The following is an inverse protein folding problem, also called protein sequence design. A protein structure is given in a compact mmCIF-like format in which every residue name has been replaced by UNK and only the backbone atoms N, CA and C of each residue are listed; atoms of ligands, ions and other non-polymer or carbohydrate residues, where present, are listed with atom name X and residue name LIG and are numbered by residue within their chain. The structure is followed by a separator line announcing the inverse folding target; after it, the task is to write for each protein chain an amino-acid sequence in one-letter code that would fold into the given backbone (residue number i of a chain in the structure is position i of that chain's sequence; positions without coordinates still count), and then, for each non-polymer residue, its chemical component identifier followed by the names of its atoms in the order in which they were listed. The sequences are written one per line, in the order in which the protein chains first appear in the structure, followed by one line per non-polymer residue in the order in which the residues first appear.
data_IF_595661201406
#
_entry.id   IF_595661201406
#
_cell.length_a   1.000
_cell.length_b   1.000
_cell.length_c   1.000
_cell.angle_alpha   90.00
_cell.angle_beta   90.00
_cell.angle_gamma   90.00
#
_symmetry.space_group_name_H-M   'P 1'
#
loop_
_entity.id
_entity.type
_entity.pdbx_description
1 polymer ?
#
# COMPACT_ATOMS: atom_id res chain seq x y z
N UNK A 1 14.56 -4.25 18.41
CA UNK A 1 13.87 -5.49 18.20
C UNK A 1 13.24 -5.62 16.50
N UNK A 2 13.35 -6.44 15.38
CA UNK A 2 13.57 -6.51 13.97
C UNK A 2 11.45 -6.19 13.88
N UNK A 3 11.12 -5.71 12.92
CA UNK A 3 9.82 -5.58 12.72
C UNK A 3 9.35 -6.30 11.70
N UNK A 4 8.25 -7.17 11.69
CA UNK A 4 7.81 -8.03 10.85
C UNK A 4 6.37 -8.27 10.36
N UNK A 5 6.07 -8.47 8.81
CA UNK A 5 4.64 -8.86 8.47
C UNK A 5 4.32 -10.31 8.99
N UNK A 6 2.73 -10.60 9.68
CA UNK A 6 2.58 -11.77 9.08
C UNK A 6 1.16 -12.19 7.97
N UNK A 7 1.24 -12.36 7.09
CA UNK A 7 0.17 -12.49 6.45
C UNK A 7 -0.96 -13.75 6.29
N UNK A 8 -2.02 -13.91 7.11
CA UNK A 8 -2.94 -14.85 7.20
C UNK A 8 -3.64 -15.56 6.64
N UNK A 9 -3.86 -16.59 5.74
CA UNK A 9 -4.84 -17.04 4.94
C UNK A 9 -5.88 -17.38 5.46
N UNK A 10 -6.94 -16.92 4.53
CA UNK A 10 -8.27 -17.34 5.19
C UNK A 10 -9.52 -16.31 6.19
N UNK A 11 -8.98 -15.34 5.95
CA UNK A 11 -9.09 -14.56 7.12
C UNK A 11 -10.71 -13.52 6.82
N UNK A 12 -10.31 -12.91 5.79
CA UNK A 12 -11.80 -12.42 4.89
C UNK A 12 -12.80 -13.54 4.37
N UNK A 13 -14.36 -13.07 4.47
CA UNK A 13 -14.62 -11.99 4.78
C UNK A 13 -14.97 -11.90 5.77
N UNK A 14 -15.20 -12.65 6.49
CA UNK A 14 -15.55 -12.78 8.53
C UNK A 14 -15.40 -13.76 9.25
N UNK A 15 -14.00 -14.04 9.17
CA UNK A 15 -13.28 -15.32 9.74
C UNK A 15 -12.45 -14.81 11.26
N UNK A 16 -12.43 -14.03 11.26
CA UNK A 16 -11.60 -13.16 12.43
C UNK A 16 -12.01 -11.57 12.39
N UNK A 17 -12.14 -10.79 13.29
CA UNK A 17 -12.21 -9.40 13.43
C UNK A 17 -10.78 -8.94 14.10
N UNK A 18 -10.29 -8.05 13.34
CA UNK A 18 -9.36 -7.68 12.81
C UNK A 18 -8.75 -7.04 14.61
N UNK A 19 -9.60 -6.66 15.32
CA UNK A 19 -9.48 -6.28 16.78
C UNK A 19 -8.81 -7.81 17.79
N UNK A 20 -9.41 -8.85 17.47
CA UNK A 20 -9.71 -10.02 18.10
C UNK A 20 -7.67 -10.52 17.97
N UNK A 21 -7.40 -10.29 16.47
CA UNK A 21 -6.26 -10.75 15.58
C UNK A 21 -4.70 -9.72 16.34
N UNK A 22 -5.30 -8.89 16.59
CA UNK A 22 -4.47 -7.78 17.18
C UNK A 22 -4.06 -7.72 18.76
N UNK A 23 -5.07 -8.12 19.25
CA UNK A 23 -4.96 -8.45 21.13
C UNK A 23 -4.61 -10.08 21.02
N UNK A 24 -4.74 -10.74 20.06
CA UNK A 24 -3.92 -12.21 20.24
C UNK A 24 -2.47 -12.35 19.83
N UNK A 25 -2.55 -11.64 18.96
CA UNK A 25 -0.88 -11.04 18.96
C UNK A 25 -0.22 -10.28 20.31
N UNK A 26 -0.69 -9.37 21.04
CA UNK A 26 -0.62 -8.83 21.82
C UNK A 26 -0.50 -10.17 23.20
N UNK A 27 -1.21 -10.86 23.33
CA UNK A 27 -1.34 -11.54 24.34
C UNK A 27 -0.63 -12.99 23.87
N UNK A 28 0.24 -12.79 23.03
CA UNK A 28 1.09 -13.80 22.57
C UNK A 28 2.85 -12.80 22.78
N UNK A 29 2.84 -11.98 23.24
CA UNK A 29 3.98 -11.28 23.84
C UNK A 29 4.59 -10.21 22.34
N UNK A 30 3.71 -9.81 21.27
CA UNK A 30 4.63 -9.27 20.57
C UNK A 30 4.21 -7.63 20.71
N UNK A 31 4.81 -6.41 20.52
CA UNK A 31 4.81 -5.35 20.53
C UNK A 31 4.06 -4.22 19.30
N UNK A 32 4.23 -3.45 19.62
CA UNK A 32 3.61 -2.57 18.07
C UNK A 32 2.19 -3.27 17.06
N UNK A 33 1.95 -3.86 17.24
CA UNK A 33 0.49 -4.42 16.51
C UNK A 33 -0.02 -3.47 15.76
N UNK A 34 -0.32 -3.98 14.64
CA UNK A 34 -1.01 -3.20 14.14
C UNK A 34 -1.67 -4.70 13.10
N UNK A 35 -3.27 -4.35 12.84
CA UNK A 35 -3.80 -4.81 11.43
C UNK A 35 -3.74 -4.37 10.24
N UNK A 36 -3.74 -4.74 9.10
CA UNK A 36 -3.53 -3.73 7.63
C UNK A 36 -5.08 -4.49 6.79
N UNK A 37 -5.62 -3.64 6.58
CA UNK A 37 -7.12 -3.98 6.27
C UNK A 37 -7.79 -5.20 6.60
N UNK A 38 -8.77 -5.65 5.85
CA UNK A 38 -9.12 -7.13 6.71
C UNK A 38 -8.61 -8.30 6.33
N UNK A 39 -7.99 -8.77 5.51
CA UNK A 39 -7.39 -9.65 4.89
C UNK A 39 -6.39 -10.39 5.52
N UNK A 40 -6.24 -9.96 6.81
CA UNK A 40 -5.30 -10.59 7.67
C UNK A 40 -3.53 -10.20 7.21
N UNK A 41 -3.82 -9.22 7.39
CA UNK A 41 -2.28 -8.48 7.52
C UNK A 41 -2.20 -7.79 8.76
N UNK A 42 -1.11 -8.69 9.44
CA UNK A 42 -0.42 -8.30 11.31
C UNK A 42 0.91 -7.75 11.00
N UNK A 43 0.97 -6.32 11.22
CA UNK A 43 2.68 -6.01 11.48
C UNK A 43 2.83 -5.96 13.18
N UNK A 44 4.48 -6.40 12.99
CA UNK A 44 4.25 -6.49 14.85
C UNK A 44 5.81 -6.14 14.99
N UNK A 45 6.69 -5.97 16.19
CA UNK A 45 7.94 -5.93 16.63
C UNK A 45 8.28 -6.87 17.53
N UNK A 46 8.83 -7.64 17.35
CA UNK A 46 9.49 -9.28 18.16
C UNK A 46 10.51 -9.45 18.17
N UNK A 47 11.05 -10.79 19.23
CA UNK A 47 12.67 -10.87 19.02
C UNK A 47 12.69 -11.27 17.95
N UNK A 48 13.94 -11.16 17.82
CA UNK A 48 15.04 -11.85 16.36
C UNK A 48 15.00 -13.36 16.90
N UNK A 49 14.18 -13.80 15.70
CA UNK A 49 13.85 -15.60 15.41
C UNK A 49 13.60 -15.55 13.92
N UNK A 50 13.72 -17.14 13.48
CA UNK A 50 13.46 -17.40 12.28
C UNK A 50 11.69 -17.16 11.96
N UNK A 51 11.32 -17.02 10.94
CA UNK A 51 9.92 -16.31 9.91
C UNK A 51 9.80 -17.57 10.30
N UNK A 52 9.69 -19.41 10.21
CA UNK A 52 8.95 -19.86 9.91
C UNK A 52 8.91 -20.58 11.90
N UNK A 53 9.81 -20.30 12.40
CA UNK A 53 9.21 -19.97 13.82
C UNK A 53 8.61 -19.10 14.37
N UNK A 54 8.49 -17.91 14.14
CA UNK A 54 7.20 -16.97 14.05
C UNK A 54 5.78 -17.72 13.88
N UNK A 55 5.63 -18.18 12.51
CA UNK A 55 4.63 -18.48 12.12
C UNK A 55 3.81 -19.77 12.85
N UNK A 56 4.49 -20.30 13.38
CA UNK A 56 4.43 -21.65 14.50
C UNK A 56 3.87 -20.90 15.87
N UNK A 57 4.45 -19.84 16.17
CA UNK A 57 4.29 -19.50 17.98
C UNK A 57 2.90 -18.30 17.66
N UNK A 58 2.85 -17.84 16.04
CA UNK A 58 1.33 -17.14 15.83
C UNK A 58 0.58 -18.01 16.09
N UNK A 59 0.18 -19.34 14.59
CA UNK A 59 -0.26 -20.36 14.89
C UNK A 59 -1.13 -21.11 16.28
N UNK A 60 -0.16 -21.57 17.02
CA UNK A 60 -0.25 -21.50 18.49
C UNK A 60 -0.71 -21.01 19.31
N UNK A 61 -0.71 -19.73 18.95
CA UNK A 61 -1.08 -18.60 20.05
C UNK A 61 -2.85 -18.09 19.82
N UNK A 62 -3.03 -18.32 18.07
CA UNK A 62 -4.16 -18.11 17.51
C UNK A 62 -5.20 -19.65 18.06
N UNK A 63 -5.03 -20.85 17.95
CA UNK A 63 -5.07 -21.73 18.86
C UNK A 63 -5.92 -22.12 19.95
N UNK A 64 -5.02 -21.05 20.90
CA UNK A 64 -5.50 -20.60 22.35
C UNK A 64 -6.24 -19.62 22.57
N UNK A 65 -6.12 -18.51 21.57
CA UNK A 65 -6.65 -17.30 21.98
C UNK A 65 -7.69 -16.88 21.30
N UNK A 66 -7.99 -17.52 19.93
CA UNK A 66 -9.05 -17.77 18.96
C UNK A 66 -9.87 -18.75 18.78
N UNK A 67 -11.51 -18.32 18.40
CA UNK A 67 -11.66 -19.62 17.69
C UNK A 67 -11.44 -20.18 16.48
N UNK A 68 -10.54 -20.00 16.01
CA UNK A 68 -10.12 -20.07 14.51
C UNK A 68 -8.13 -20.17 14.39
N UNK A 69 -7.44 -20.77 14.06
CA UNK A 69 -5.98 -20.89 13.59
C UNK A 69 -6.14 -20.83 12.33
N UNK A 70 -5.32 -19.84 11.56
CA UNK A 70 -5.20 -19.90 10.34
C UNK A 70 -3.71 -20.11 10.01
N UNK A 71 -3.36 -20.58 8.72
CA UNK A 71 -2.20 -20.87 7.71
C UNK A 71 -1.36 -18.99 7.73
N UNK A 72 0.08 -19.44 8.29
CA UNK A 72 0.90 -18.07 8.93
C UNK A 72 1.77 -18.00 7.81
N UNK A 73 2.38 -17.13 7.09
CA UNK A 73 3.45 -16.31 6.15
C UNK A 73 4.08 -15.24 7.31
N UNK A 74 5.41 -15.39 7.88
CA UNK A 74 5.97 -13.99 8.40
C UNK A 74 6.60 -14.45 7.60
N UNK A 75 7.34 -12.39 6.91
CA UNK A 75 8.27 -11.93 6.43
C UNK A 75 8.67 -11.05 6.88
N UNK A 76 9.90 -10.12 7.11
CA UNK A 76 10.88 -8.81 8.17
C UNK A 76 10.50 -7.90 6.75
N UNK A 77 10.26 -6.69 7.79
CA UNK A 77 9.64 -5.28 6.91
C UNK A 77 10.77 -4.98 5.72
N UNK A 78 11.78 -5.54 6.59
CA UNK A 78 13.16 -5.00 5.52
C UNK A 78 13.07 -5.77 4.17
N UNK A 79 12.67 -7.16 4.32
CA UNK A 79 12.49 -8.02 2.87
C UNK A 79 11.27 -6.78 2.50
N UNK A 80 10.36 -7.04 2.71
CA UNK A 80 9.47 -6.30 2.06
C UNK A 80 9.90 -5.20 1.13
N UNK A 81 10.69 -4.37 1.83
CA UNK A 81 11.11 -2.87 1.09
C UNK A 81 11.88 -3.71 0.50
N UNK A 82 12.65 -4.48 0.46
CA UNK A 82 13.75 -4.78 -0.48
C UNK A 82 13.15 -5.55 -2.03
N UNK A 83 11.91 -5.93 -1.74
CA UNK A 83 11.42 -6.76 -2.75
C UNK A 83 10.80 -5.36 -3.35
N UNK A 84 9.85 -4.33 -2.38
CA UNK A 84 9.40 -3.00 -3.38
C UNK A 84 10.45 -2.44 -4.13
N UNK A 85 11.79 -2.50 -3.71
CA UNK A 85 12.79 -1.73 -4.48
C UNK A 85 13.36 -2.18 -5.08
N UNK A 86 13.47 -3.90 -5.71
CA UNK A 86 13.44 -4.29 -6.97
C UNK A 86 12.61 -4.45 -7.77
N UNK A 87 11.24 -4.68 -7.80
CA UNK A 87 10.35 -4.65 -8.37
C UNK A 87 10.56 -5.51 -9.79
N UNK A 88 10.54 -6.70 -9.16
CA UNK A 88 10.39 -8.06 -10.13
C UNK A 88 9.63 -7.47 -11.14
N UNK A 89 8.09 -6.97 -11.36
CA UNK A 89 7.39 -6.45 -12.68
C UNK A 89 7.59 -5.80 -13.45
N UNK A 90 8.99 -4.89 -13.29
CA UNK A 90 9.79 -3.90 -14.22
C UNK A 90 10.20 -4.02 -15.39
N UNK A 91 10.51 -5.73 -15.50
CA UNK A 91 10.89 -6.38 -16.80
C UNK A 91 10.14 -6.99 -17.46
N UNK A 92 8.76 -7.20 -17.24
CA UNK A 92 7.44 -7.69 -18.15
C UNK A 92 6.44 -6.21 -18.34
N UNK A 93 6.28 -6.14 -19.48
CA UNK A 93 5.16 -5.72 -20.31
C UNK A 93 3.78 -6.20 -19.30
N UNK A 94 3.37 -5.54 -18.68
CA UNK A 94 2.01 -5.73 -17.63
C UNK A 94 0.72 -4.62 -18.01
N UNK A 95 -0.08 -5.59 -18.45
CA UNK A 95 -1.40 -4.51 -18.67
C UNK A 95 -2.18 -3.29 -17.65
N UNK A 96 -2.29 -1.85 -18.15
CA UNK A 96 -2.79 -1.33 -16.70
C UNK A 96 -3.98 -1.87 -16.23
N UNK A 97 -4.60 -2.64 -16.45
CA UNK A 97 -5.90 -3.39 -15.97
C UNK A 97 -5.50 -4.62 -15.12
N UNK A 98 -4.42 -5.00 -15.74
CA UNK A 98 -3.45 -6.32 -15.12
C UNK A 98 -3.20 -5.74 -13.09
N UNK A 99 -3.70 -6.32 -12.28
CA UNK A 99 -3.55 -6.82 -10.68
C UNK A 99 -1.91 -7.44 -10.52
N UNK A 100 -1.06 -6.33 -9.99
CA UNK A 100 -0.03 -7.72 -9.53
C UNK A 100 -0.16 -8.21 -8.25
N UNK A 101 0.45 -9.32 -8.43
CA UNK A 101 0.09 -9.87 -6.75
C UNK A 101 1.48 -10.77 -6.48
N UNK A 102 1.96 -10.84 -5.24
CA UNK A 102 2.96 -11.99 -4.58
C UNK A 102 2.03 -13.04 -4.06
N UNK A 103 2.53 -13.97 -4.31
CA UNK A 103 2.65 -15.42 -3.52
C UNK A 103 3.40 -15.71 -2.45
N UNK A 104 3.73 -15.82 -1.53
CA UNK A 104 4.13 -16.18 -1.04
C UNK A 104 4.35 -17.42 -0.07
N UNK A 105 5.79 -17.88 -0.27
CA UNK A 105 5.73 -19.36 0.46
C UNK A 105 6.16 -19.66 1.60
N UNK A 106 5.89 -21.02 2.08
CA UNK A 106 7.10 -21.01 3.58
C UNK A 106 7.99 -21.47 3.14
N UNK A 107 8.45 -22.26 2.21
CA UNK A 107 9.99 -22.38 1.61
C UNK A 107 10.14 -22.10 0.58
N UNK A 108 11.45 -21.92 -0.29
CA UNK A 108 11.55 -21.84 -2.16
C UNK A 108 10.58 -23.28 -2.68
N UNK A 109 10.64 -22.95 -3.65
CA UNK A 109 10.12 -23.46 -4.52
C UNK A 109 11.05 -24.34 -5.04
N UNK A 110 11.17 -26.14 -4.77
CA UNK A 110 12.14 -27.06 -5.18
C UNK A 110 12.68 -27.16 -6.89
N UNK A 111 11.10 -26.96 -7.07
CA UNK A 111 11.57 -27.60 -9.19
C UNK A 111 11.65 -26.03 -9.85
N UNK A 112 12.45 -26.49 -10.88
CA UNK A 112 12.63 -25.35 -11.82
C UNK A 112 11.39 -25.20 -12.47
N UNK A 113 10.57 -24.22 -12.49
CA UNK A 113 9.72 -23.90 -13.49
C UNK A 113 10.79 -23.57 -14.64
N UNK A 114 9.86 -23.19 -15.61
CA UNK A 114 9.76 -22.64 -16.89
C UNK A 114 8.83 -21.72 -17.14
N UNK A 115 9.27 -20.05 -17.10
CA UNK A 115 8.17 -19.01 -16.74
C UNK A 115 8.24 -18.29 -18.12
N UNK A 116 6.99 -17.64 -18.27
CA UNK A 116 6.04 -17.53 -17.61
C UNK A 116 5.29 -18.87 -17.73
N UNK A 117 4.63 -18.66 -16.90
CA UNK A 117 3.14 -20.06 -16.98
C UNK A 117 1.82 -19.01 -17.37
N UNK A 118 1.27 -19.72 -18.28
CA UNK A 118 -0.24 -18.51 -18.43
C UNK A 118 -1.72 -19.17 -18.05
N UNK A 119 -2.54 -19.03 -17.86
CA UNK A 119 -3.50 -19.20 -17.37
C UNK A 119 -5.22 -18.69 -17.52
N UNK A 120 -5.67 -18.15 -18.81
CA UNK A 120 -7.43 -17.66 -18.86
C UNK A 120 -6.31 -15.82 -18.34
N UNK A 121 -5.59 -15.41 -18.65
CA UNK A 121 -5.16 -13.87 -18.66
C UNK A 121 -4.36 -13.89 -17.11
N UNK A 122 -3.72 -15.14 -16.27
CA UNK A 122 -3.17 -14.82 -15.53
C UNK A 122 -1.96 -15.02 -15.48
N UNK A 123 -1.04 -14.69 -15.35
CA UNK A 123 0.49 -14.67 -15.39
C UNK A 123 1.52 -15.17 -14.10
N UNK A 124 2.06 -16.31 -14.08
CA UNK A 124 3.19 -16.47 -13.39
C UNK A 124 4.43 -16.10 -13.90
N UNK A 125 4.94 -14.90 -13.38
CA UNK A 125 6.14 -14.14 -14.34
C UNK A 125 7.50 -14.67 -14.20
N UNK A 126 7.66 -14.56 -13.15
CA UNK A 126 9.16 -14.73 -11.98
C UNK A 126 8.51 -15.67 -10.55
N UNK A 127 10.07 -15.84 -10.02
CA UNK A 127 10.17 -16.53 -8.89
C UNK A 127 11.59 -15.68 -8.47
N UNK A 128 11.34 -15.71 -6.82
CA UNK A 128 12.62 -15.28 -6.16
C UNK A 128 12.87 -15.56 -4.95
N UNK A 129 13.55 -16.53 -4.88
CA UNK A 129 13.44 -17.68 -3.42
C UNK A 129 11.84 -18.44 -2.82
N UNK A 130 11.50 -17.76 -2.18
CA UNK A 130 10.01 -17.96 -1.85
C UNK A 130 8.74 -16.97 -1.98
N UNK A 131 8.99 -16.33 -3.09
CA UNK A 131 7.84 -15.25 -3.35
C UNK A 131 8.26 -15.56 -5.20
N UNK A 132 6.57 -15.71 -5.20
CA UNK A 132 6.33 -15.45 -6.74
C UNK A 132 5.43 -14.66 -7.19
N UNK A 133 5.50 -14.56 -8.54
CA UNK A 133 5.43 -12.78 -8.86
C UNK A 133 4.08 -13.05 -10.16
N UNK A 134 3.00 -12.81 -9.67
CA UNK A 134 1.70 -13.12 -10.51
C UNK A 134 0.93 -11.64 -11.37
N UNK A 135 0.58 -11.84 -12.47
CA UNK A 135 0.41 -10.44 -12.95
C UNK A 135 -1.17 -11.20 -13.55
N UNK A 136 -2.54 -10.73 -13.34
CA UNK A 136 -3.60 -11.14 -13.92
C UNK A 136 -4.54 -9.99 -14.38
N UNK A 137 -5.75 -10.00 -15.27
CA UNK A 137 -6.67 -9.15 -14.96
C UNK A 137 -7.92 -9.94 -14.41
N UNK A 138 -8.49 -8.79 -13.68
CA UNK A 138 -9.59 -9.81 -13.16
C UNK A 138 -10.87 -10.15 -13.67
N UNK A 139 -11.20 -11.49 -13.80
CA UNK A 139 -12.26 -12.03 -14.82
C UNK A 139 -13.50 -12.35 -13.80
N UNK A 140 -14.62 -12.39 -15.07
CA UNK A 140 -15.94 -12.67 -14.46
C UNK A 140 -16.14 -14.46 -13.43
N UNK A 141 -15.61 -14.81 -14.03
CA UNK A 141 -15.50 -16.52 -13.16
C UNK A 141 -14.86 -16.43 -12.11
N UNK A 142 -14.56 -15.19 -11.68
CA UNK A 142 -13.40 -15.13 -10.26
C UNK A 142 -12.08 -15.51 -10.26
N UNK A 143 -11.61 -15.79 -9.47
CA UNK A 143 -9.80 -15.50 -8.94
C UNK A 143 -9.05 -16.46 -9.96
N UNK A 144 -9.40 -16.63 -11.12
CA UNK A 144 -8.37 -17.31 -12.11
C UNK A 144 -7.21 -17.73 -11.70
N UNK A 145 -6.32 -16.46 -11.47
CA UNK A 145 -5.31 -16.64 -10.79
C UNK A 145 -4.76 -17.44 -9.78
N UNK A 146 -5.83 -17.66 -8.87
CA UNK A 146 -5.55 -18.56 -7.81
C UNK A 146 -5.41 -20.38 -8.22
N UNK A 147 -6.45 -20.32 -9.34
CA UNK A 147 -6.51 -21.86 -9.73
C UNK A 147 -5.05 -21.92 -10.24
N UNK A 148 -4.83 -20.86 -11.36
CA UNK A 148 -2.95 -21.18 -11.94
C UNK A 148 -1.85 -21.74 -10.34
N UNK A 149 -1.79 -20.97 -9.67
CA UNK A 149 -1.01 -20.87 -8.44
C UNK A 149 -1.13 -22.06 -7.65
N UNK A 150 -2.45 -22.72 -7.56
CA UNK A 150 -2.61 -23.75 -6.69
C UNK A 150 -2.12 -25.16 -7.72
N UNK A 151 -2.80 -25.13 -8.83
CA UNK A 151 -1.87 -25.81 -9.82
C UNK A 151 -0.49 -26.40 -10.25
N UNK A 152 0.21 -25.17 -10.09
CA UNK A 152 1.92 -24.67 -10.08
C UNK A 152 2.34 -24.63 -9.22
N UNK A 153 2.09 -24.29 -7.61
CA UNK A 153 2.14 -24.45 -6.19
C UNK A 153 1.95 -25.26 -5.26
N UNK A 154 0.67 -25.62 -5.27
CA UNK A 154 -0.21 -26.26 -4.55
C UNK A 154 -0.57 -25.53 -3.83
N UNK A 155 -1.28 -25.75 -2.56
CA UNK A 155 -2.25 -25.02 -1.45
C UNK A 155 -1.46 -24.57 -0.56
N UNK A 156 -0.66 -24.67 -0.13
CA UNK A 156 -0.11 -24.08 1.01
C UNK A 156 0.50 -22.61 0.49
N UNK A 157 0.32 -21.80 -0.02
CA UNK A 157 0.55 -20.40 -0.02
C UNK A 157 -0.22 -19.46 0.17
N UNK A 158 0.17 -18.32 0.63
CA UNK A 158 -0.54 -16.92 0.54
C UNK A 158 -0.24 -15.62 -0.09
N UNK A 159 -1.39 -15.54 -0.90
CA UNK A 159 -1.26 -14.12 -2.09
C UNK A 159 -1.92 -13.00 -1.42
N UNK A 160 -0.72 -11.53 -2.13
CA UNK A 160 -0.84 -10.79 -1.43
C UNK A 160 -1.22 -9.68 -2.46
N UNK A 161 -1.55 -8.55 -2.76
CA UNK A 161 -1.56 -7.52 -4.06
C UNK A 161 -0.53 -6.60 -3.26
N UNK A 162 0.46 -6.11 -4.55
CA UNK A 162 1.53 -4.98 -4.54
C UNK A 162 1.45 -4.04 -3.93
N UNK A 163 0.02 -3.97 -3.91
CA UNK A 163 -0.51 -2.57 -3.03
C UNK A 163 -0.84 -2.64 -1.92
N UNK A 164 -0.87 -4.25 -1.30
CA UNK A 164 -1.03 -4.53 0.27
C UNK A 164 0.40 -5.01 0.53
N UNK A 165 1.07 -5.39 0.19
CA UNK A 165 2.16 -5.37 0.15
C UNK A 165 3.23 -3.96 0.43
N UNK A 166 2.79 -3.01 -0.05
CA UNK A 166 3.49 -1.52 0.15
C UNK A 166 3.09 -1.04 1.75
N UNK A 167 1.46 -1.07 1.81
CA UNK A 167 1.01 -0.72 2.99
C UNK A 167 1.46 -1.44 3.97
N UNK A 168 1.92 -2.71 4.28
CA UNK A 168 2.31 -3.05 5.09
C UNK A 168 3.62 -2.80 5.22
N UNK A 169 4.82 -3.11 4.39
CA UNK A 169 6.47 -2.35 4.38
C UNK A 169 6.19 -1.00 5.28
N UNK A 170 5.24 -0.02 4.74
CA UNK A 170 5.34 1.27 5.12
C UNK A 170 4.57 1.50 6.28
N UNK A 171 4.03 0.32 7.23
CA UNK A 171 3.44 0.03 8.38
C UNK A 171 4.57 0.41 9.67
N UNK A 172 5.54 1.16 9.09
CA UNK A 172 6.48 1.30 10.58
C UNK A 172 5.77 2.53 11.74
N UNK A 173 5.91 2.34 12.92
CA UNK A 173 5.61 2.82 13.77
C UNK A 173 5.44 4.70 13.90
N UNK A 174 3.98 5.01 13.95
CA UNK A 174 4.05 6.30 14.77
C UNK A 174 4.55 6.78 15.70
N UNK A 175 6.40 6.87 15.18
CA UNK A 175 7.05 7.71 16.37
C UNK A 175 7.18 9.26 15.69
N UNK A 176 6.62 9.35 14.85
CA UNK A 176 6.79 11.09 15.27
C UNK A 176 6.03 11.40 16.35
N UNK A 177 7.25 11.69 17.42
CA UNK A 177 6.89 12.97 17.70
C UNK A 177 6.20 14.16 17.08
N UNK A 178 4.80 14.20 16.52
CA UNK A 178 4.44 15.34 16.51
C UNK A 178 4.71 16.29 17.28
N UNK A 179 6.05 17.11 17.58
CA UNK A 179 6.00 18.36 18.03
C UNK A 179 5.04 19.40 17.47
N UNK A 180 4.13 20.14 18.02
CA UNK A 180 3.18 20.85 16.96
C UNK A 180 4.10 21.94 16.87
N UNK A 181 5.62 21.74 16.44
CA UNK A 181 6.23 23.12 16.49
C UNK A 181 6.52 23.31 15.25
N UNK A 182 5.40 24.37 14.53
CA UNK A 182 5.38 25.78 13.50
C UNK A 182 5.77 25.08 11.96
N UNK A 183 4.96 24.79 11.66
CA UNK A 183 4.56 25.53 10.09
C UNK A 183 3.91 26.27 9.93
N UNK A 184 4.19 27.37 10.82
CA UNK A 184 3.95 28.68 10.34
C UNK A 184 4.69 29.61 9.79
N UNK A 185 4.90 29.22 8.38
CA UNK A 185 5.28 30.18 7.28
C UNK A 185 5.40 29.06 5.89
N UNK A 186 3.96 29.52 5.77
CA UNK A 186 4.08 29.08 3.75
C UNK A 186 2.42 29.76 3.77
N UNK A 187 2.05 30.96 4.51
CA UNK A 187 1.13 31.59 3.66
C UNK A 187 1.84 33.38 3.38
N UNK A 188 3.17 33.40 3.55
CA UNK A 188 3.41 34.29 3.14
C UNK A 188 4.20 34.57 1.71
N UNK A 189 4.39 33.27 1.29
CA UNK A 189 4.50 33.36 -0.62
C UNK A 189 3.37 33.42 -1.71
N UNK A 190 2.49 33.73 -1.19
CA UNK A 190 1.11 33.35 -2.01
C UNK A 190 0.98 35.20 -2.06
N UNK A 191 1.43 36.06 -1.07
CA UNK A 191 1.12 37.65 -0.94
C UNK A 191 2.48 38.33 -1.74
N UNK A 192 3.27 38.02 -2.22
CA UNK A 192 4.87 38.36 -2.58
C UNK A 192 4.40 38.19 -4.62
N UNK A 193 3.98 37.16 -4.83
CA UNK A 193 3.50 37.30 -6.28
C UNK A 193 2.50 38.04 -6.58
N UNK A 194 1.27 38.26 -5.75
CA UNK A 194 0.04 39.12 -5.94
C UNK A 194 0.50 40.55 -5.91
N UNK A 195 1.37 40.74 -5.49
CA UNK A 195 2.11 42.32 -5.10
C UNK A 195 2.89 42.70 -6.12
N UNK A 196 3.75 41.51 -7.22
CA UNK A 196 4.60 41.53 -7.90
C UNK A 196 3.60 42.19 -9.02
N UNK A 197 2.82 40.66 -9.40
CA UNK A 197 1.74 40.94 -10.43
C UNK A 197 0.60 41.94 -10.04
N UNK A 198 0.56 42.13 -9.12
CA UNK A 198 -0.09 44.04 -9.24
C UNK A 198 0.87 45.39 -9.59
N UNK A 199 2.03 45.35 -9.79
CA UNK A 199 2.75 46.55 -9.66
C UNK A 199 3.53 46.08 -11.00
N UNK A 200 3.34 45.27 -11.44
CA UNK A 200 3.40 45.15 -13.25
C UNK A 200 2.14 45.32 -13.80
N UNK A 201 0.85 45.19 -13.45
CA UNK A 201 -0.27 45.63 -13.92
C UNK A 201 -0.74 47.55 -14.02
N UNK A 202 -0.20 47.86 -12.85
CA UNK A 202 -0.45 49.60 -12.34
C UNK A 202 0.34 49.76 -13.75
N UNK A 203 1.48 49.44 -14.17
CA UNK A 203 2.79 50.09 -14.90
C UNK A 203 2.64 49.54 -16.34
N UNK A 204 1.47 49.09 -16.63
CA UNK A 204 1.06 48.62 -17.97
C UNK A 204 -0.25 49.64 -18.53
N UNK A 205 -1.21 49.52 -17.05
CA UNK A 205 -2.51 50.70 -17.17
C UNK A 205 -1.97 52.22 -16.91
N UNK A 206 -1.07 52.41 -17.24
CA UNK A 206 -0.67 54.09 -17.46
C UNK A 206 -0.17 54.65 -18.97
N UNK A 207 0.01 53.53 -19.52
CA UNK A 207 0.39 53.85 -20.69
C UNK A 207 -0.55 53.53 -21.46
N UNK A 208 -1.36 53.10 -21.14
CA UNK A 208 -2.57 52.83 -22.85
C UNK A 208 -3.31 53.98 -22.71
N UNK A 209 -4.52 54.08 -23.84
CA UNK A 209 -4.85 55.44 -24.38
C UNK A 209 -6.67 55.45 -24.18
N UNK A 210 -7.01 56.35 -23.65
CA UNK A 210 -8.59 56.33 -23.49
C UNK A 210 -9.42 55.45 -24.18
N UNK A 211 -9.74 54.89 -24.85
CA UNK A 211 -10.54 53.97 -25.60
C UNK A 211 -10.12 52.49 -24.97
N UNK A 212 -9.13 52.38 -24.13
CA UNK A 212 -9.09 50.77 -23.27
C UNK A 212 -9.33 50.82 -21.65
N UNK A 213 -9.53 51.64 -21.40
CA UNK A 213 -9.64 51.93 -20.10
C UNK A 213 -11.01 52.03 -19.74
N UNK A 214 -11.96 51.80 -20.70
CA UNK A 214 -13.70 51.52 -21.07
C UNK A 214 -13.86 50.07 -20.67
N UNK A 215 -13.52 49.61 -21.55
CA UNK A 215 -13.74 47.95 -21.60
C UNK A 215 -12.97 47.23 -20.25
N UNK A 216 -11.83 47.94 -19.53
CA UNK A 216 -11.63 47.10 -18.18
C UNK A 216 -12.22 47.36 -17.55
N UNK A 217 -12.94 48.59 -16.95
CA UNK A 217 -14.15 48.67 -16.04
C UNK A 217 -15.85 48.43 -15.87
N UNK A 218 -15.90 47.46 -16.86
CA UNK A 218 -16.85 46.70 -17.26
C UNK A 218 -16.52 44.86 -16.74
N UNK A 219 -15.22 44.95 -17.01
CA UNK A 219 -15.02 43.77 -16.49
C UNK A 219 -14.63 43.99 -15.22
N UNK A 220 -14.13 44.67 -14.04
CA UNK A 220 -14.24 44.35 -12.53
C UNK A 220 -15.21 44.19 -12.58
N UNK A 221 -16.83 45.20 -12.77
CA UNK A 221 -18.07 45.23 -12.42
C UNK A 221 -18.84 43.69 -12.28
N UNK A 222 -18.55 43.20 -13.45
CA UNK A 222 -18.79 41.64 -13.46
C UNK A 222 -17.97 41.00 -12.15
N UNK A 223 -16.71 40.83 -11.54
CA UNK A 223 -15.87 40.22 -10.57
C UNK A 223 -16.84 40.41 -8.99
N UNK A 224 -17.33 41.58 -8.80
CA UNK A 224 -17.58 42.06 -7.63
C UNK A 224 -18.84 41.56 -7.12
N UNK A 225 -19.29 41.31 -8.32
CA UNK A 225 -20.93 40.53 -7.93
C UNK A 225 -20.91 38.82 -7.71
N UNK A 226 -19.95 38.73 -7.75
CA UNK A 226 -19.63 36.85 -7.65
C UNK A 226 -19.37 36.72 -6.22
N UNK A 227 -18.86 37.59 -5.13
CA UNK A 227 -18.26 37.47 -4.21
C UNK A 227 -19.12 37.54 -2.55
N UNK A 228 -20.22 38.06 -2.56
CA UNK A 228 -21.70 38.20 -1.62
C UNK A 228 -22.67 37.23 -1.66
N UNK A 229 -22.21 36.02 -1.98
CA UNK A 229 -23.66 35.01 -2.05
C UNK A 229 -22.81 33.91 -1.28
N UNK A 230 -21.59 33.22 -0.40
CA UNK A 230 -21.22 32.56 0.70
C UNK A 230 -21.47 32.92 1.84
#
# INVERSE_FOLDING_TARGET
MPRYVAFLRGVSPMNAKMADLKECFEKIGFTDVRTILSSGNVVFTGAKKQESNLAKVIESGMEKYLPRSFPVIVRTTNHLLALLKTDPYSDFHISPEAKRVVTFLSQPHKENLLLPIELDGAKILAMDGAEVFTAYVPHECGPIFMTLIEKTLGKNVTTRTWDTIKKCAAARGWSLTIHPSRSRILASSISAVAAVVSAHYCHVASRLNSSVRVLFNSFRRLGEMHDHQR
#
